data_IF_857932211003
#
_entry.id   IF_857932211003
#
_cell.length_a   1.000
_cell.length_b   1.000
_cell.length_c   1.000
_cell.angle_alpha   90.00
_cell.angle_beta   90.00
_cell.angle_gamma   90.00
#
_symmetry.space_group_name_H-M   'P 1'
#
loop_
_entity.id
_entity.type
_entity.pdbx_description
1 polymer ?
#
# COMPACT_ATOMS: atom_id res chain seq x y z
N UNK A 1 -8.96 -6.36 2.64
CA UNK A 1 -9.33 -7.56 2.17
C UNK A 1 -8.63 -8.63 3.65
N UNK A 2 -7.61 -8.92 3.74
CA UNK A 2 -7.36 -9.58 4.56
C UNK A 2 -7.74 -9.39 6.27
N UNK A 3 -7.46 -8.50 6.57
CA UNK A 3 -7.65 -8.01 7.76
C UNK A 3 -9.45 -8.10 8.01
N UNK A 4 -10.27 -8.09 6.95
CA UNK A 4 -11.76 -7.85 7.15
C UNK A 4 -12.52 -9.37 6.88
N UNK A 5 -11.78 -10.37 6.76
CA UNK A 5 -11.77 -12.06 6.50
C UNK A 5 -12.33 -12.19 4.79
N UNK A 6 -12.11 -11.82 3.89
CA UNK A 6 -12.24 -11.65 2.22
C UNK A 6 -11.50 -12.66 1.93
N UNK A 7 -12.18 -13.64 1.42
CA UNK A 7 -11.65 -14.97 0.82
C UNK A 7 -10.69 -14.43 -0.26
N UNK A 8 -9.81 -15.56 -0.05
CA UNK A 8 -8.59 -15.87 -1.58
C UNK A 8 -8.00 -13.92 -2.00
N UNK A 9 -7.94 -13.24 -0.53
CA UNK A 9 -7.31 -12.06 -1.03
C UNK A 9 -6.67 -11.28 -2.09
N UNK A 10 -5.51 -12.38 -1.98
CA UNK A 10 -4.61 -12.66 -3.09
C UNK A 10 -5.05 -12.81 -4.34
N UNK A 11 -5.39 -13.84 -4.48
CA UNK A 11 -6.28 -14.28 -6.04
C UNK A 11 -7.00 -13.29 -6.74
N UNK A 12 -7.83 -12.78 -5.68
CA UNK A 12 -8.61 -11.94 -6.12
C UNK A 12 -8.25 -10.72 -6.85
N UNK A 13 -7.26 -10.22 -6.24
CA UNK A 13 -6.46 -8.81 -6.75
C UNK A 13 -5.87 -9.42 -8.06
N UNK A 14 -4.74 -10.69 -8.35
CA UNK A 14 -4.08 -11.50 -8.87
C UNK A 14 -4.75 -11.72 -10.52
N UNK A 15 -5.78 -12.07 -10.38
CA UNK A 15 -7.04 -12.39 -11.94
C UNK A 15 -7.21 -11.00 -12.45
N UNK A 16 -7.14 -9.63 -11.53
CA UNK A 16 -7.69 -8.22 -12.02
C UNK A 16 -5.65 -7.72 -12.58
N UNK A 17 -5.00 -8.02 -11.89
CA UNK A 17 -3.66 -7.38 -12.39
C UNK A 17 -2.80 -7.90 -13.15
N UNK A 18 -2.80 -9.56 -13.39
CA UNK A 18 -1.81 -10.26 -13.92
C UNK A 18 -2.13 -10.30 -15.30
N UNK A 19 -0.96 -9.91 -16.92
CA UNK A 19 -1.34 -9.98 -17.68
C UNK A 19 -2.24 -8.79 -18.03
N UNK A 20 -2.53 -7.72 -17.22
CA UNK A 20 -3.32 -6.83 -17.67
C UNK A 20 -3.03 -5.53 -17.06
N UNK A 21 -2.91 -4.23 -18.19
CA UNK A 21 -2.36 -3.06 -17.37
C UNK A 21 -3.39 -2.24 -16.08
N UNK A 22 -2.67 -1.83 -14.96
CA UNK A 22 -3.67 -1.53 -14.02
C UNK A 22 -3.41 -0.39 -14.07
N UNK A 23 -5.00 0.49 -14.01
CA UNK A 23 -5.24 1.49 -14.23
C UNK A 23 -6.02 2.13 -13.38
N UNK A 24 -6.16 3.52 -12.94
CA UNK A 24 -7.05 4.22 -11.66
C UNK A 24 -8.27 3.76 -11.66
N UNK A 25 -9.12 3.12 -12.82
CA UNK A 25 -10.11 3.07 -12.71
C UNK A 25 -10.54 2.25 -12.79
N UNK A 26 -9.97 1.16 -13.15
CA UNK A 26 -9.20 -0.39 -13.58
C UNK A 26 -9.49 -1.32 -11.27
N UNK A 27 -8.53 -0.26 -10.57
CA UNK A 27 -8.69 -0.24 -9.33
C UNK A 27 -9.54 0.62 -8.27
N UNK A 28 -10.41 1.40 -8.37
CA UNK A 28 -11.58 2.13 -8.37
C UNK A 28 -12.65 0.61 -8.06
N UNK A 29 -12.88 0.64 -9.77
CA UNK A 29 -14.15 -0.55 -9.57
C UNK A 29 -13.56 -2.29 -8.79
N UNK A 30 -12.42 -1.92 -8.88
CA UNK A 30 -12.06 -2.82 -7.68
C UNK A 30 -12.33 -3.19 -6.29
N UNK A 31 -12.40 -1.88 -5.80
CA UNK A 31 -12.61 -1.61 -4.49
C UNK A 31 -13.94 -1.21 -4.26
N UNK A 32 -14.87 -0.95 -5.14
CA UNK A 32 -15.90 -0.89 -5.39
C UNK A 32 -16.72 -2.09 -5.21
N UNK A 33 -16.11 -3.17 -5.33
CA UNK A 33 -16.89 -4.64 -5.82
C UNK A 33 -16.35 -5.49 -4.52
N UNK A 34 -15.32 -4.82 -3.92
CA UNK A 34 -15.16 -5.10 -2.30
C UNK A 34 -16.30 -4.85 -1.46
N UNK A 35 -16.71 -5.99 -0.72
CA UNK A 35 -17.61 -5.87 0.49
C UNK A 35 -17.10 -5.77 1.97
N UNK A 36 -16.61 -4.29 1.65
CA UNK A 36 -15.67 -3.71 3.32
C UNK A 36 -16.77 -2.49 3.31
N UNK A 37 -16.79 -2.81 5.03
CA UNK A 37 -16.93 -0.62 5.51
C UNK A 37 -16.96 0.39 4.70
N UNK A 38 -17.29 1.43 4.46
CA UNK A 38 -17.11 2.07 3.34
C UNK A 38 -16.19 3.39 4.02
N UNK A 39 -16.08 3.56 5.37
CA UNK A 39 -14.83 4.02 5.90
C UNK A 39 -13.57 3.58 5.17
N UNK A 40 -13.71 2.41 5.28
CA UNK A 40 -12.27 1.81 4.63
C UNK A 40 -12.06 1.83 2.97
N UNK A 41 -13.54 1.73 2.49
CA UNK A 41 -13.37 1.90 1.12
C UNK A 41 -12.91 3.06 0.59
N UNK A 42 -13.63 3.95 1.28
CA UNK A 42 -13.24 5.54 0.93
C UNK A 42 -11.96 5.63 1.15
N UNK A 43 -10.86 4.99 2.36
CA UNK A 43 -9.37 5.35 2.43
C UNK A 43 -8.65 4.64 1.20
N UNK A 44 -9.40 3.48 0.98
CA UNK A 44 -8.79 2.38 -0.12
C UNK A 44 -8.61 3.91 -1.36
N UNK A 45 -10.00 3.88 -1.85
CA UNK A 45 -10.14 4.84 -2.94
C UNK A 45 -9.48 6.11 -2.82
N UNK A 46 -8.59 6.63 -1.63
CA UNK A 46 -7.75 7.81 -1.96
C UNK A 46 -6.17 7.66 -2.08
N UNK A 47 -6.15 6.36 -2.08
CA UNK A 47 -4.80 5.85 -2.51
C UNK A 47 -4.06 6.30 -3.70
N UNK A 48 -3.03 6.90 -3.52
CA UNK A 48 -2.50 6.92 -4.82
C UNK A 48 -1.02 6.19 -4.97
N UNK A 49 -0.25 5.57 -5.85
CA UNK A 49 1.08 5.41 -6.16
C UNK A 49 2.26 6.05 -5.81
N UNK A 50 1.68 7.56 -5.63
CA UNK A 50 2.56 8.15 -5.34
C UNK A 50 2.95 8.80 -3.76
N UNK A 51 1.22 9.10 -3.13
CA UNK A 51 1.06 8.45 -2.19
C UNK A 51 1.35 7.48 -0.94
N UNK A 52 1.29 6.06 -1.35
CA UNK A 52 1.86 5.03 -1.41
C UNK A 52 3.44 4.87 -0.38
N UNK A 53 3.60 5.52 0.02
CA UNK A 53 5.49 5.01 0.67
C UNK A 53 5.07 4.60 1.53
N UNK A 54 3.88 4.47 2.55
CA UNK A 54 4.79 3.70 3.84
C UNK A 54 5.32 5.13 4.73
N UNK A 55 6.43 4.67 5.43
CA UNK A 55 7.12 5.31 6.41
C UNK A 55 8.61 5.75 5.88
N UNK A 56 8.34 5.55 4.65
CA UNK A 56 9.67 5.89 3.97
C UNK A 56 10.32 7.44 4.34
N UNK A 57 9.16 8.44 4.14
CA UNK A 57 9.71 10.11 4.37
C UNK A 57 10.16 9.94 6.14
N UNK A 58 9.39 9.43 6.70
CA UNK A 58 9.90 9.58 8.25
C UNK A 58 11.41 8.76 8.06
N UNK A 59 11.31 7.28 7.87
CA UNK A 59 12.61 6.51 7.72
C UNK A 59 13.95 7.78 7.38
N UNK A 60 13.75 8.41 6.47
CA UNK A 60 14.66 9.36 5.50
C UNK A 60 15.00 9.97 6.43
N UNK A 61 14.06 10.78 7.12
CA UNK A 61 14.42 12.06 8.23
C UNK A 61 14.78 11.54 9.11
N UNK A 62 14.97 10.23 9.85
CA UNK A 62 15.25 9.81 11.24
C UNK A 62 16.82 9.14 10.58
N UNK A 63 17.11 8.61 9.17
CA UNK A 63 18.47 8.15 9.32
C UNK A 63 19.78 8.44 9.84
N UNK A 64 20.00 9.57 10.16
CA UNK A 64 20.89 10.13 10.92
C UNK A 64 21.12 9.47 12.43
N UNK A 65 20.07 9.85 13.21
CA UNK A 65 19.36 9.40 13.95
C UNK A 65 19.89 7.62 14.33
N UNK A 66 19.62 6.86 13.16
CA UNK A 66 19.27 5.40 13.56
C UNK A 66 21.06 4.97 12.92
N UNK A 67 21.89 5.56 12.20
CA UNK A 67 23.38 5.30 11.62
C UNK A 67 23.92 6.51 11.18
N UNK A 68 25.03 6.08 11.21
CA UNK A 68 26.10 7.07 10.86
C UNK A 68 26.53 6.62 9.43
N UNK A 69 26.26 8.00 8.77
CA UNK A 69 26.04 8.01 7.40
C UNK A 69 27.41 7.90 6.70
N UNK A 70 28.38 8.54 7.53
CA UNK A 70 29.99 7.74 6.89
C UNK A 70 30.78 6.48 7.20
N UNK A 71 29.72 5.52 7.82
CA UNK A 71 30.33 4.07 8.24
C UNK A 71 29.28 3.53 8.03
N UNK A 72 28.00 3.59 7.67
CA UNK A 72 26.65 3.05 8.00
C UNK A 72 26.53 2.12 8.82
N UNK A 73 27.01 2.31 10.42
CA UNK A 73 27.00 1.34 11.14
C UNK A 73 25.61 2.67 11.72
N UNK A 74 25.13 1.38 13.00
CA UNK A 74 23.91 1.89 14.03
C UNK A 74 25.00 2.69 15.30
N UNK A 75 24.78 4.25 15.45
CA UNK A 75 24.54 5.06 16.18
C UNK A 75 24.37 4.29 17.82
N UNK A 76 25.42 3.77 18.68
CA UNK A 76 25.18 3.35 20.10
C UNK A 76 24.38 3.97 20.84
#
# INVERSE_FOLDING_TARGET
MRRYGIPEPYEKLKEMTRGQAVTKDSMQRFIDGLDLPDEVRAKLSKLTPHAYTGLAENLAKDIEKLVDLESGFKIK
#
